data_IF_766260030833
#
_entry.id   IF_766260030833
#
_cell.length_a   1.000
_cell.length_b   1.000
_cell.length_c   1.000
_cell.angle_alpha   90.00
_cell.angle_beta   90.00
_cell.angle_gamma   90.00
#
_symmetry.space_group_name_H-M   'P 1'
#
loop_
_entity.id
_entity.type
_entity.pdbx_description
1 polymer ?
#
# COMPACT_ATOMS: atom_id res chain seq x y z
N UNK A 1 1.39 -17.83 -18.77
CA UNK A 1 2.22 -17.42 -20.12
C UNK A 1 1.80 -15.96 -20.67
N UNK A 2 1.21 -14.89 -20.29
CA UNK A 2 1.24 -13.74 -20.99
C UNK A 2 2.44 -13.02 -19.91
N UNK A 3 2.85 -13.31 -18.87
CA UNK A 3 3.77 -12.44 -18.14
C UNK A 3 4.86 -13.07 -18.93
N UNK A 4 5.58 -13.93 -19.45
CA UNK A 4 6.09 -14.20 -19.99
C UNK A 4 6.68 -13.91 -20.98
N UNK A 5 5.93 -13.48 -21.86
CA UNK A 5 5.78 -12.49 -22.97
C UNK A 5 6.82 -11.62 -22.95
N UNK A 6 6.59 -10.78 -21.50
CA UNK A 6 7.28 -9.32 -21.63
C UNK A 6 8.51 -9.81 -20.53
N UNK A 7 9.16 -11.20 -20.13
CA UNK A 7 10.21 -11.38 -19.81
C UNK A 7 11.29 -10.48 -20.28
N UNK A 8 11.44 -10.72 -21.73
CA UNK A 8 12.76 -9.69 -22.13
C UNK A 8 12.61 -8.35 -21.84
N UNK A 9 11.78 -7.66 -21.74
CA UNK A 9 11.54 -6.31 -20.98
C UNK A 9 11.88 -6.04 -19.44
N UNK A 10 11.54 -6.55 -18.89
CA UNK A 10 11.40 -6.61 -17.22
C UNK A 10 13.26 -7.09 -16.77
N UNK A 11 14.27 -7.89 -17.47
CA UNK A 11 15.38 -8.24 -17.51
C UNK A 11 14.88 -9.03 -16.11
N UNK A 12 16.19 -8.95 -15.67
CA UNK A 12 16.08 -10.30 -13.87
C UNK A 12 15.49 -9.35 -12.94
N UNK A 13 15.36 -8.25 -13.11
CA UNK A 13 14.38 -7.71 -11.80
C UNK A 13 13.05 -7.58 -12.07
N UNK A 14 12.43 -7.44 -13.02
CA UNK A 14 11.12 -7.35 -13.52
C UNK A 14 10.39 -8.63 -13.00
N UNK A 15 9.07 -8.43 -12.91
CA UNK A 15 7.82 -9.62 -12.39
C UNK A 15 6.70 -9.18 -12.68
N UNK A 16 5.83 -9.45 -11.94
CA UNK A 16 4.54 -9.42 -11.87
C UNK A 16 3.49 -8.40 -10.45
N UNK A 17 3.52 -7.56 -10.59
CA UNK A 17 2.64 -6.79 -9.53
C UNK A 17 0.90 -7.23 -9.66
N UNK A 18 0.82 -7.75 -8.33
CA UNK A 18 -0.96 -7.98 -8.43
C UNK A 18 -1.58 -6.76 -7.25
N UNK A 19 -2.35 -6.03 -7.99
CA UNK A 19 -3.12 -4.99 -7.52
C UNK A 19 -4.75 -5.27 -7.66
N UNK A 20 -5.71 -4.66 -7.97
CA UNK A 20 -7.27 -4.37 -7.94
C UNK A 20 -7.89 -3.55 -6.75
N UNK A 21 -8.90 -4.11 -6.50
CA UNK A 21 -9.49 -3.73 -5.27
C UNK A 21 -8.51 -4.01 -4.46
N UNK A 22 -8.63 -4.80 -3.47
CA UNK A 22 -8.13 -5.62 -2.21
C UNK A 22 -7.72 -6.97 -2.90
N UNK A 23 -6.55 -7.45 -2.93
CA UNK A 23 -6.05 -8.62 -3.28
C UNK A 23 -5.81 -9.32 -2.50
N UNK A 24 -5.57 -9.17 -0.94
CA UNK A 24 -6.23 -10.34 0.02
C UNK A 24 -7.10 -10.89 0.44
N UNK A 25 -8.32 -9.93 -0.32
CA UNK A 25 -9.21 -10.78 -0.36
C UNK A 25 -9.72 -12.00 -1.07
N UNK A 26 -8.94 -12.26 -2.36
CA UNK A 26 -8.54 -13.40 -2.69
C UNK A 26 -7.31 -14.06 -2.49
N UNK A 27 -6.95 -14.23 -1.33
CA UNK A 27 -5.53 -14.73 -0.37
C UNK A 27 -5.50 -16.45 -1.21
N UNK A 28 -5.93 -17.12 -1.35
CA UNK A 28 -6.17 -18.33 -1.96
C UNK A 28 -5.52 -18.44 -3.71
N UNK A 29 -6.29 -17.96 -4.06
CA UNK A 29 -5.55 -17.26 -4.86
C UNK A 29 -4.40 -17.12 -5.86
N UNK A 30 -4.52 -15.93 -4.51
CA UNK A 30 -2.98 -14.97 -5.20
C UNK A 30 -2.16 -15.75 -4.22
N UNK A 31 -2.09 -16.79 -3.81
CA UNK A 31 -1.02 -17.12 -3.51
C UNK A 31 -0.50 -18.43 -4.55
N UNK A 32 -2.03 -19.22 -5.26
CA UNK A 32 -1.29 -20.19 -6.40
C UNK A 32 -1.17 -19.34 -7.01
N UNK A 33 -1.57 -18.49 -8.03
CA UNK A 33 -0.34 -17.62 -8.65
C UNK A 33 0.90 -16.95 -8.30
N UNK A 34 1.25 -16.95 -7.07
CA UNK A 34 2.54 -16.39 -6.77
C UNK A 34 3.38 -17.54 -7.08
N UNK A 35 3.00 -18.98 -6.13
CA UNK A 35 3.48 -19.94 -6.86
C UNK A 35 3.99 -20.27 -8.08
N UNK A 36 2.71 -20.22 -8.67
CA UNK A 36 3.41 -20.95 -10.17
C UNK A 36 3.72 -19.39 -10.77
N UNK A 37 4.28 -17.94 -10.22
CA UNK A 37 4.91 -17.21 -10.59
C UNK A 37 6.51 -17.41 -10.48
N UNK A 38 6.70 -17.83 -8.78
CA UNK A 38 8.10 -18.08 -8.50
C UNK A 38 8.75 -19.56 -9.45
N UNK A 39 8.28 -20.53 -9.59
CA UNK A 39 8.42 -21.51 -10.73
C UNK A 39 8.86 -21.29 -11.56
N UNK A 40 8.19 -20.48 -12.35
CA UNK A 40 8.78 -20.02 -13.47
C UNK A 40 9.63 -18.77 -13.40
N UNK A 41 10.60 -18.40 -12.25
CA UNK A 41 11.52 -17.41 -12.25
C UNK A 41 10.72 -15.80 -12.24
N UNK A 42 9.84 -15.76 -12.38
CA UNK A 42 9.10 -14.61 -12.26
C UNK A 42 8.67 -14.17 -10.64
N UNK A 43 9.81 -12.52 -10.83
CA UNK A 43 9.22 -11.48 -9.36
C UNK A 43 7.95 -11.69 -8.62
N UNK A 44 7.67 -11.56 -7.95
CA UNK A 44 6.18 -10.91 -7.66
C UNK A 44 5.92 -10.18 -6.52
N UNK A 45 5.32 -8.97 -6.39
CA UNK A 45 4.86 -7.91 -5.77
C UNK A 45 3.21 -7.79 -5.17
N UNK A 46 3.32 -7.68 -4.19
CA UNK A 46 1.51 -7.82 -3.78
C UNK A 46 1.05 -5.98 -3.61
N UNK A 47 0.70 -5.50 -3.73
CA UNK A 47 -0.05 -4.17 -4.15
C UNK A 47 -1.41 -4.30 -3.30
N UNK A 48 -1.36 -3.47 -2.09
CA UNK A 48 -2.41 -4.08 -0.97
C UNK A 48 -2.30 -2.89 0.05
N UNK A 49 -3.72 -2.30 0.61
CA UNK A 49 -4.35 -1.63 1.61
C UNK A 49 -3.76 -2.57 2.69
N UNK A 50 -3.25 -3.32 2.72
CA UNK A 50 -3.44 -4.18 4.01
C UNK A 50 -4.68 -4.23 5.37
N UNK A 51 -5.86 -3.82 4.62
CA UNK A 51 -6.83 -4.06 5.03
C UNK A 51 -7.18 -5.02 6.09
N UNK A 52 -7.17 -6.30 4.91
CA UNK A 52 -7.78 -7.81 5.68
C UNK A 52 -7.31 -8.32 6.72
N UNK A 53 -5.57 -7.74 6.70
CA UNK A 53 -4.66 -8.52 7.63
C UNK A 53 -5.33 -8.82 8.85
N UNK A 54 -4.94 -9.73 9.85
CA UNK A 54 -5.50 -10.15 11.20
C UNK A 54 -4.20 -10.97 11.67
N UNK A 55 -3.74 -11.54 12.88
CA UNK A 55 -3.28 -12.65 13.11
C UNK A 55 -3.94 -13.70 13.43
N UNK A 56 -5.60 -13.37 13.54
CA UNK A 56 -6.36 -14.42 13.68
C UNK A 56 -6.44 -15.58 12.68
N UNK A 57 -6.40 -17.17 12.81
CA UNK A 57 -6.44 -17.91 11.87
C UNK A 57 -8.45 -18.00 11.49
N UNK A 58 -8.52 -18.59 10.51
CA UNK A 58 -7.45 -19.22 9.19
C UNK A 58 -6.88 -18.07 8.46
N UNK A 59 -6.79 -16.99 8.32
CA UNK A 59 -6.51 -15.57 7.19
C UNK A 59 -4.79 -16.01 7.99
N UNK A 60 -4.33 -15.89 8.95
CA UNK A 60 -3.01 -15.68 9.51
C UNK A 60 -1.97 -16.81 8.59
N UNK A 61 -2.40 -17.62 8.86
CA UNK A 61 -1.70 -19.20 8.18
C UNK A 61 -1.39 -18.67 6.83
N UNK A 62 -2.56 -18.34 6.25
CA UNK A 62 -3.03 -18.10 4.55
C UNK A 62 -1.72 -16.69 4.30
N UNK A 63 -1.70 -16.02 5.00
CA UNK A 63 -0.92 -15.26 4.93
C UNK A 63 0.34 -15.54 4.82
N UNK A 64 0.42 -15.81 5.64
CA UNK A 64 2.08 -16.53 6.47
C UNK A 64 2.49 -17.79 5.00
N UNK A 65 1.63 -18.32 4.34
CA UNK A 65 2.09 -19.10 3.60
C UNK A 65 2.38 -18.19 1.92
N UNK A 66 1.39 -17.07 2.28
CA UNK A 66 1.65 -16.12 1.15
C UNK A 66 2.60 -15.44 0.66
N UNK A 67 3.22 -15.01 1.81
CA UNK A 67 4.47 -14.37 1.56
C UNK A 67 5.75 -15.13 1.35
N UNK A 68 5.44 -16.57 1.53
CA UNK A 68 6.45 -17.54 1.08
C UNK A 68 7.16 -17.18 -0.44
N UNK A 69 5.80 -16.47 -1.42
CA UNK A 69 6.05 -16.66 -2.90
C UNK A 69 6.00 -15.24 -3.10
N UNK A 70 6.33 -14.05 -1.93
CA UNK A 70 6.15 -12.80 -2.35
C UNK A 70 7.67 -12.29 -2.05
N UNK A 71 7.71 -11.59 -3.04
CA UNK A 71 9.33 -10.72 -2.91
C UNK A 71 9.26 -9.35 -2.37
N UNK A 72 7.94 -8.99 -3.01
CA UNK A 72 7.90 -7.39 -2.48
C UNK A 72 6.36 -6.94 -2.46
N UNK A 73 6.05 -6.47 -1.09
CA UNK A 73 4.74 -5.67 -0.61
C UNK A 73 4.95 -4.27 -0.76
N UNK A 74 4.10 -3.09 -1.35
CA UNK A 74 3.82 -2.41 -1.74
C UNK A 74 2.52 -1.96 -0.97
N UNK A 75 2.71 -1.36 0.43
CA UNK A 75 1.64 -1.70 1.89
C UNK A 75 0.84 0.30 1.48
N UNK A 76 -0.10 0.44 1.26
CA UNK A 76 -0.53 1.62 1.69
C UNK A 76 -1.10 1.71 2.93
N UNK A 77 -0.37 3.15 2.92
CA UNK A 77 -0.79 3.95 4.51
C UNK A 77 -1.28 5.13 4.38
N UNK A 78 -2.73 5.23 4.25
CA UNK A 78 -3.47 6.24 4.06
C UNK A 78 -3.95 7.68 5.28
N UNK A 79 -3.57 7.14 6.06
CA UNK A 79 -3.32 7.99 7.32
C UNK A 79 -2.87 7.36 8.49
N UNK A 80 -2.13 8.43 9.24
CA UNK A 80 -1.08 7.06 10.62
C UNK A 80 -2.24 7.45 11.77
N UNK A 81 -3.30 8.58 11.40
CA UNK A 81 -4.40 8.59 12.35
C UNK A 81 -5.60 7.80 12.22
N UNK A 82 -5.71 7.28 13.25
CA UNK A 82 -6.88 6.20 12.92
C UNK A 82 -8.53 6.47 12.85
N UNK A 83 -8.83 7.53 13.33
CA UNK A 83 -9.65 8.22 13.26
C UNK A 83 -10.07 8.92 11.99
N UNK A 84 -8.92 9.29 11.53
CA UNK A 84 -9.09 10.16 10.19
C UNK A 84 -8.86 8.98 9.43
N UNK A 85 -8.18 8.16 9.43
CA UNK A 85 -8.24 6.61 8.89
C UNK A 85 -9.12 6.24 8.41
N UNK A 86 -10.05 5.78 9.49
CA UNK A 86 -11.86 5.62 9.46
C UNK A 86 -12.93 6.54 8.58
N UNK A 87 -12.46 7.79 9.04
CA UNK A 87 -13.06 8.63 8.12
C UNK A 87 -12.94 8.86 6.56
N UNK A 88 -12.08 8.52 6.04
CA UNK A 88 -11.31 8.56 4.82
C UNK A 88 -11.57 6.84 4.01
N UNK A 89 -11.57 5.86 4.75
CA UNK A 89 -11.73 4.61 4.23
C UNK A 89 -12.89 3.46 4.53
N UNK A 90 -13.36 4.05 5.95
CA UNK A 90 -14.25 3.67 7.20
C UNK A 90 -13.59 2.50 7.34
N UNK A 91 -12.57 2.21 8.08
CA UNK A 91 -12.28 0.98 8.22
C UNK A 91 -10.71 1.70 9.21
N UNK A 92 -10.29 0.54 10.10
CA UNK A 92 -9.36 1.13 11.36
C UNK A 92 -8.18 1.08 10.77
N UNK A 93 -7.15 2.33 10.59
CA UNK A 93 -5.31 1.50 10.26
C UNK A 93 -5.02 0.21 11.39
N UNK A 94 -5.48 0.28 12.15
CA UNK A 94 -4.76 -1.03 13.28
C UNK A 94 -4.07 -2.22 12.93
N UNK A 95 -4.92 -2.66 11.97
CA UNK A 95 -4.37 -3.96 11.13
C UNK A 95 -3.35 -4.00 10.42
N UNK A 96 -3.18 -2.71 9.54
CA UNK A 96 -2.33 -2.41 8.76
C UNK A 96 -1.27 -1.86 8.77
N UNK A 97 -1.22 -0.97 10.26
CA UNK A 97 0.07 -1.09 10.79
C UNK A 97 0.61 -2.02 11.45
N UNK A 98 -0.33 -3.16 11.50
CA UNK A 98 0.01 -4.13 12.38
C UNK A 98 0.87 -5.63 11.60
N UNK A 99 0.05 -5.23 9.88
CA UNK A 99 0.88 -5.78 9.01
C UNK A 99 2.30 -5.29 8.86
N UNK A 100 2.14 -3.89 8.22
CA UNK A 100 3.79 -3.56 8.41
C UNK A 100 4.80 -3.82 9.17
N UNK A 101 4.51 -3.91 10.62
CA UNK A 101 5.41 -4.53 11.85
C UNK A 101 5.00 -5.87 11.54
N UNK A 102 4.69 -7.17 11.02
CA UNK A 102 4.57 -8.49 10.77
C UNK A 102 5.96 -8.40 9.64
N UNK A 103 5.46 -7.53 9.00
CA UNK A 103 6.70 -7.92 7.42
C UNK A 103 7.78 -7.43 7.81
N UNK A 104 8.22 -6.41 8.64
CA UNK A 104 9.42 -5.64 9.23
C UNK A 104 10.01 -7.01 9.58
N UNK A 105 9.48 -7.51 10.72
CA UNK A 105 9.87 -8.59 11.80
C UNK A 105 10.05 -9.86 11.31
N UNK A 106 9.31 -10.26 10.20
CA UNK A 106 9.83 -11.34 9.42
C UNK A 106 10.90 -11.26 8.28
N UNK A 107 11.74 -9.76 7.93
CA UNK A 107 12.75 -9.67 6.71
C UNK A 107 11.53 -9.29 5.44
N UNK A 108 10.40 -9.01 5.58
CA UNK A 108 9.83 -9.13 4.08
C UNK A 108 10.32 -7.31 3.63
N UNK A 109 10.91 -7.60 2.26
CA UNK A 109 10.68 -5.95 1.91
C UNK A 109 9.66 -5.68 1.54
N UNK A 110 9.85 -4.32 1.75
CA UNK A 110 7.92 -3.65 1.60
C UNK A 110 8.55 -1.93 1.17
N UNK A 111 7.25 -1.66 0.12
CA UNK A 111 7.14 0.02 -0.26
C UNK A 111 6.31 0.53 0.68
N UNK A 112 6.70 1.66 1.41
CA UNK A 112 5.46 2.31 1.85
C UNK A 112 5.00 3.55 0.84
N UNK A 113 4.23 3.69 0.70
CA UNK A 113 2.83 4.27 0.08
C UNK A 113 1.95 4.93 0.79
N UNK A 114 2.03 6.62 0.84
CA UNK A 114 1.07 7.02 1.41
C UNK A 114 0.41 8.08 0.05
N UNK A 115 -0.42 8.16 0.47
CA UNK A 115 -1.87 9.10 -0.68
C UNK A 115 -1.81 10.23 0.14
N UNK A 116 -1.35 11.53 -0.11
CA UNK A 116 -1.71 12.94 0.77
C UNK A 116 -3.12 13.46 0.35
N UNK A 117 -3.44 13.94 0.48
CA UNK A 117 -4.91 14.46 0.62
C UNK A 117 -4.94 15.96 1.48
N UNK A 118 -5.15 16.57 0.58
CA UNK A 118 -5.07 17.85 1.09
C UNK A 118 -6.37 18.40 1.40
N UNK A 119 -7.03 18.13 2.61
CA UNK A 119 -8.22 18.87 3.21
C UNK A 119 -9.15 17.85 2.82
N UNK A 120 -10.41 17.99 3.78
CA UNK A 120 -11.72 17.27 3.41
C UNK A 120 -12.08 16.42 5.00
N UNK A 121 -12.40 15.02 4.78
CA UNK A 121 -12.61 14.43 6.00
C UNK A 121 -11.13 13.51 5.38
N UNK A 122 -10.43 13.16 6.56
CA UNK A 122 -9.21 12.38 6.52
C UNK A 122 -8.27 12.62 5.79
N UNK A 123 -7.83 13.85 5.79
CA UNK A 123 -6.71 14.73 5.24
C UNK A 123 -5.67 14.51 6.13
N UNK A 124 -4.92 13.73 4.99
CA UNK A 124 -3.38 13.40 5.48
C UNK A 124 -1.75 14.14 5.76
N UNK A 125 -2.06 15.40 5.22
CA UNK A 125 -1.01 15.95 4.69
C UNK A 125 -0.37 17.15 5.60
N UNK A 126 -1.03 17.02 6.85
CA UNK A 126 -0.68 17.48 8.28
C UNK A 126 0.61 17.84 8.59
N UNK A 127 1.40 18.21 9.03
CA UNK A 127 3.00 18.34 9.14
C UNK A 127 3.47 17.28 10.75
N UNK A 128 2.18 17.22 11.31
CA UNK A 128 2.17 16.58 12.43
C UNK A 128 1.98 15.08 12.27
N UNK A 129 0.85 14.53 11.66
CA UNK A 129 0.78 13.62 10.77
C UNK A 129 1.74 12.88 10.31
N UNK A 130 2.29 13.96 9.28
CA UNK A 130 3.40 13.40 8.51
C UNK A 130 4.68 12.85 9.12
N UNK A 131 4.89 13.69 10.12
CA UNK A 131 6.01 13.17 11.42
C UNK A 131 6.05 11.80 11.29
N UNK A 132 4.66 11.84 12.20
CA UNK A 132 4.01 10.35 12.97
C UNK A 132 4.10 9.52 12.30
N UNK A 133 3.94 9.59 10.90
CA UNK A 133 4.15 8.62 10.05
C UNK A 133 5.80 8.18 9.72
N UNK A 134 6.38 9.51 9.80
CA UNK A 134 7.40 9.12 9.55
C UNK A 134 8.74 8.46 10.76
N UNK A 135 8.15 8.30 11.81
CA UNK A 135 8.83 8.06 12.92
C UNK A 135 8.03 6.78 12.82
N UNK A 136 7.11 6.14 12.84
CA UNK A 136 6.30 4.88 12.43
C UNK A 136 7.27 4.08 11.19
N UNK A 137 7.30 4.65 10.28
CA UNK A 137 8.14 4.39 8.75
C UNK A 137 9.31 4.00 9.86
N UNK A 138 10.13 5.35 10.43
CA UNK A 138 11.51 5.13 10.85
C UNK A 138 11.92 3.64 11.91
N UNK A 139 10.69 2.92 12.23
CA UNK A 139 10.75 1.85 13.17
C UNK A 139 10.66 0.80 12.45
N UNK A 140 10.79 0.74 11.32
CA UNK A 140 10.64 -0.53 10.19
C UNK A 140 11.86 -0.75 9.74
N UNK A 141 12.22 -2.24 10.00
CA UNK A 141 13.61 -2.31 9.27
C UNK A 141 14.12 -2.75 7.83
N UNK A 142 12.43 -2.78 7.07
CA UNK A 142 12.62 -3.31 5.49
C UNK A 142 11.85 -2.80 4.71
N UNK A 143 11.97 -1.34 4.70
CA UNK A 143 11.32 -0.42 4.08
C UNK A 143 12.70 -0.20 3.26
N UNK A 144 12.29 -0.56 2.09
CA UNK A 144 13.17 -0.60 0.48
C UNK A 144 12.73 1.00 0.11
N UNK A 145 11.66 1.64 0.19
CA UNK A 145 10.87 3.09 -0.73
C UNK A 145 10.16 3.15 0.01
N UNK A 146 9.96 4.62 0.11
CA UNK A 146 8.72 5.67 0.64
C UNK A 146 8.45 6.45 -0.66
N UNK A 147 6.84 5.74 -1.28
CA UNK A 147 6.37 6.95 -1.99
C UNK A 147 5.01 8.07 -1.65
N UNK A 148 5.26 9.40 -1.28
CA UNK A 148 3.99 10.45 -1.81
C UNK A 148 3.36 10.42 -2.86
N UNK A 149 1.95 9.53 -3.12
CA UNK A 149 1.23 9.30 -3.80
C UNK A 149 0.09 11.19 -4.00
N UNK A 150 0.52 11.67 -4.73
CA UNK A 150 -0.82 13.04 -4.76
C UNK A 150 -1.83 12.36 -4.83
N UNK A 151 -3.22 13.03 -4.09
CA UNK A 151 -4.61 12.55 -4.26
C UNK A 151 -4.94 13.02 -5.80
N UNK A 152 -5.59 12.42 -6.25
CA UNK A 152 -6.60 13.02 -7.83
C UNK A 152 -7.41 12.48 -7.64
N UNK A 153 -8.67 13.20 -8.76
CA UNK A 153 -9.96 12.97 -9.08
C UNK A 153 -10.30 11.75 -9.85
N UNK A 154 -9.63 11.35 -10.76
CA UNK A 154 -9.39 10.45 -11.97
C UNK A 154 -10.58 9.29 -11.34
N UNK A 155 -10.70 8.79 -10.08
CA UNK A 155 -11.51 7.72 -9.89
C UNK A 155 -13.00 8.45 -9.52
N UNK A 156 -13.70 9.59 -9.45
CA UNK A 156 -14.89 9.91 -8.84
C UNK A 156 -15.57 9.50 -9.88
N UNK A 157 -15.73 9.27 -11.36
CA UNK A 157 -16.77 8.99 -12.24
C UNK A 157 -17.35 7.18 -11.67
N UNK A 158 -16.37 6.23 -10.60
CA UNK A 158 -16.26 4.93 -10.11
C UNK A 158 -17.24 5.10 -9.15
N UNK A 159 -17.76 6.29 -8.61
CA UNK A 159 -18.56 6.79 -7.16
C UNK A 159 -19.52 6.86 -8.02
N UNK A 160 -20.07 7.83 -8.87
CA UNK A 160 -21.18 7.91 -9.57
C UNK A 160 -21.64 6.99 -10.29
N UNK A 161 -21.16 6.05 -10.98
CA UNK A 161 -21.75 5.03 -11.34
C UNK A 161 -22.32 3.95 -10.89
N UNK A 162 -21.60 4.07 -9.26
CA UNK A 162 -22.22 3.34 -8.16
C UNK A 162 -23.22 3.92 -7.28
N UNK A 163 -23.32 5.20 -7.64
CA UNK A 163 -24.73 5.66 -6.73
C UNK A 163 -24.07 6.14 -5.60
N UNK A 164 -22.70 5.78 -4.87
CA UNK A 164 -22.45 6.59 -3.62
C UNK A 164 -21.86 7.70 -3.75
N UNK A 165 -22.58 8.62 -2.90
CA UNK A 165 -21.93 10.12 -2.59
C UNK A 165 -20.01 9.68 -2.66
N UNK A 166 -19.51 10.94 -3.23
CA UNK A 166 -17.94 10.69 -3.25
C UNK A 166 -17.27 11.41 -1.85
N UNK A 167 -16.72 10.98 -0.94
CA UNK A 167 -16.45 11.60 0.44
C UNK A 167 -15.16 12.85 0.36
N UNK A 168 -15.11 12.85 -0.43
CA UNK A 168 -14.25 13.83 -1.26
C UNK A 168 -14.26 14.84 -2.31
N UNK A 169 -15.76 14.87 -2.07
CA UNK A 169 -15.95 15.96 -3.34
C UNK A 169 -15.68 17.52 -3.00
N UNK A 170 -15.39 18.01 -3.71
CA UNK A 170 -14.71 19.36 -3.38
C UNK A 170 -13.32 19.84 -2.78
N UNK A 171 -13.10 18.27 -2.87
CA UNK A 171 -11.02 18.27 -2.34
C UNK A 171 -10.61 18.48 -3.72
N UNK A 172 -9.31 19.59 -3.77
CA UNK A 172 -8.27 19.82 -4.34
C UNK A 172 -7.55 18.97 -3.99
N UNK A 173 -6.84 18.69 -5.54
CA UNK A 173 -5.19 17.44 -5.29
C UNK A 173 -4.33 18.36 -4.77
N UNK A 174 -3.27 18.09 -4.10
CA UNK A 174 -2.34 18.73 -2.94
C UNK A 174 -1.34 19.67 -3.96
N UNK A 175 -0.89 20.92 -3.76
CA UNK A 175 -0.04 21.81 -4.37
C UNK A 175 1.47 20.69 -4.79
N UNK A 176 2.66 21.78 -5.15
CA UNK A 176 3.55 20.87 -5.60
C UNK A 176 4.44 21.21 -4.28
N UNK A 177 4.24 22.34 -3.59
CA UNK A 177 4.77 22.80 -2.17
C UNK A 177 4.74 21.92 -1.27
N UNK A 178 2.94 21.18 -1.22
CA UNK A 178 2.94 20.17 0.06
C UNK A 178 3.14 19.10 -0.13
N UNK A 179 3.30 18.70 -1.36
CA UNK A 179 4.02 17.37 -2.15
C UNK A 179 5.34 17.33 -1.62
N UNK A 180 6.15 18.41 -1.94
CA UNK A 180 7.38 18.38 -1.89
C UNK A 180 7.76 18.30 0.05
N UNK A 181 7.52 19.17 0.83
CA UNK A 181 7.23 19.35 1.83
C UNK A 181 6.83 17.80 2.63
N UNK A 182 5.87 17.02 2.27
CA UNK A 182 6.12 15.79 2.31
C UNK A 182 6.80 14.78 1.80
N UNK A 183 7.02 14.90 0.80
CA UNK A 183 8.45 14.14 0.59
C UNK A 183 9.77 14.69 1.69
N UNK A 184 9.66 15.43 1.96
CA UNK A 184 11.05 16.23 3.10
C UNK A 184 10.83 15.73 4.02
N UNK A 185 9.54 16.00 5.08
CA UNK A 185 8.85 15.43 6.45
C UNK A 185 9.08 13.66 6.74
N UNK A 186 8.66 12.61 5.12
CA UNK A 186 9.06 11.69 5.13
C UNK A 186 10.80 10.64 4.88
N UNK A 187 11.36 11.89 4.76
CA UNK A 187 12.57 11.44 4.00
C UNK A 187 12.87 10.60 3.10
N UNK A 188 11.61 10.93 1.74
CA UNK A 188 11.98 9.56 0.33
C UNK A 188 12.98 9.76 0.12
N UNK A 189 13.83 9.92 0.25
CA UNK A 189 15.28 10.02 -0.67
C UNK A 189 16.20 8.93 0.25
N UNK A 190 16.06 8.93 1.75
CA UNK A 190 16.54 8.12 2.26
C UNK A 190 16.50 6.41 1.65
N UNK A 191 15.02 6.25 1.43
CA UNK A 191 14.44 4.85 1.25
C UNK A 191 15.05 4.89 -0.92
N UNK A 192 15.59 4.77 -1.22
CA UNK A 192 15.80 4.65 -3.16
C UNK A 192 16.55 3.86 -3.17
#
# INVERSE_FOLDING_TARGET
KKALRYKTYWGDAGGITVSGGEPLLQIDFLTELFRKAKEMGINTCLDTAGQPFTRENPFFDKFVELMKYTDLVMLDIKNIDDEKHKALTGHTNSNILDCARYLSDTGKDMWIRHVLVSGGVGASDDDGLLKRLADFIGSLHTVRRVEVLPYHVFGVHKWEIMGIPYPLEGVEPPTQERIANANEILNTQKYK
#
